data_IF_179226452615
#
_entry.id   IF_179226452615
#
_cell.length_a   1.000
_cell.length_b   1.000
_cell.length_c   1.000
_cell.angle_alpha   90.00
_cell.angle_beta   90.00
_cell.angle_gamma   90.00
#
_symmetry.space_group_name_H-M   'P 1'
#
loop_
_entity.id
_entity.type
_entity.pdbx_description
1 polymer ?
#
# COMPACT_ATOMS: atom_id res chain seq x y z
N UNK A 1 -12.87 7.26 13.61
CA UNK A 1 -13.23 8.35 12.47
C UNK A 1 -11.68 7.79 11.76
N UNK A 2 -12.73 7.00 10.46
CA UNK A 2 -11.70 6.33 9.57
C UNK A 2 -11.17 7.49 8.55
N UNK A 3 -9.97 7.22 8.78
CA UNK A 3 -9.14 8.12 7.57
C UNK A 3 -9.23 7.59 6.46
N UNK A 4 -10.37 8.18 4.91
CA UNK A 4 -10.91 7.45 4.09
C UNK A 4 -9.39 7.71 3.55
N UNK A 5 -8.63 6.50 3.36
CA UNK A 5 -7.56 6.23 2.14
C UNK A 5 -7.72 7.16 1.13
N UNK A 6 -7.21 8.67 0.87
CA UNK A 6 -7.45 9.28 -0.26
C UNK A 6 -6.94 8.58 -1.92
N UNK A 7 -7.70 8.07 -2.33
CA UNK A 7 -7.30 7.43 -3.54
C UNK A 7 -5.89 8.15 -4.40
N UNK A 8 -4.59 7.13 -4.11
CA UNK A 8 -3.58 7.68 -4.63
C UNK A 8 -3.73 8.23 -6.37
N UNK A 9 -3.04 9.00 -6.05
CA UNK A 9 -3.58 9.62 -7.78
C UNK A 9 -1.52 9.18 -8.47
N UNK A 10 -2.05 9.57 -9.82
CA UNK A 10 -0.77 9.60 -10.43
C UNK A 10 0.53 10.17 -10.00
N UNK A 11 0.09 10.64 -10.08
CA UNK A 11 1.42 11.94 -9.23
C UNK A 11 2.42 11.32 -8.09
N UNK A 12 1.43 10.95 -6.60
CA UNK A 12 2.13 9.88 -6.01
C UNK A 12 2.76 8.45 -6.66
N UNK A 13 1.69 7.85 -7.36
CA UNK A 13 2.73 6.99 -7.90
C UNK A 13 3.94 6.56 -8.56
N UNK A 14 4.12 8.19 -9.47
CA UNK A 14 5.53 8.77 -10.22
C UNK A 14 6.12 8.91 -8.94
N UNK A 15 5.87 9.60 -7.68
CA UNK A 15 7.05 9.24 -6.40
C UNK A 15 7.25 8.48 -6.04
N UNK A 16 6.39 7.54 -5.63
CA UNK A 16 7.05 6.25 -4.95
C UNK A 16 7.56 5.46 -6.29
N UNK A 17 7.70 5.19 -7.31
CA UNK A 17 8.31 4.57 -8.16
C UNK A 17 9.59 5.30 -8.40
N UNK A 18 9.79 6.81 -8.21
CA UNK A 18 11.55 7.32 -8.10
C UNK A 18 11.80 7.13 -7.08
N UNK A 19 11.35 6.97 -5.72
CA UNK A 19 12.14 6.22 -4.87
C UNK A 19 12.31 4.80 -4.13
N UNK A 20 11.77 3.92 -5.35
CA UNK A 20 11.77 2.42 -5.51
C UNK A 20 12.93 2.54 -6.65
N UNK A 21 13.49 3.43 -7.26
CA UNK A 21 14.22 2.89 -8.68
C UNK A 21 13.06 2.08 -9.90
N UNK A 22 11.72 2.46 -9.70
CA UNK A 22 11.31 1.43 -10.83
C UNK A 22 11.08 2.23 -11.56
N UNK A 23 10.69 1.97 -13.09
CA UNK A 23 10.92 2.60 -13.97
C UNK A 23 9.06 1.82 -14.55
N UNK A 24 8.32 3.23 -14.32
CA UNK A 24 6.95 2.77 -14.99
C UNK A 24 6.61 3.69 -16.40
N UNK A 25 5.97 2.58 -17.18
CA UNK A 25 5.18 3.55 -18.62
C UNK A 25 4.50 4.19 -18.38
N UNK A 26 4.20 5.56 -18.97
CA UNK A 26 3.16 6.71 -18.47
C UNK A 26 1.85 6.12 -18.68
N UNK A 27 1.67 5.52 -20.03
CA UNK A 27 0.60 4.06 -20.59
C UNK A 27 -0.37 3.46 -19.14
N UNK A 28 0.87 3.18 -17.82
CA UNK A 28 0.35 2.05 -16.88
C UNK A 28 0.13 2.89 -16.12
N UNK A 29 0.12 4.21 -15.73
CA UNK A 29 -0.02 5.38 -14.34
C UNK A 29 -1.01 5.32 -13.75
N UNK A 30 -2.23 5.40 -14.94
CA UNK A 30 -3.62 5.21 -14.40
C UNK A 30 -3.83 3.93 -14.02
N UNK A 31 -3.37 2.54 -14.89
CA UNK A 31 -4.24 1.37 -13.82
C UNK A 31 -3.07 1.17 -12.56
N UNK A 32 -1.94 1.58 -12.47
CA UNK A 32 -1.31 1.40 -11.16
C UNK A 32 -1.61 1.93 -9.77
N UNK A 33 -2.30 3.41 -10.40
CA UNK A 33 -3.00 4.04 -9.14
C UNK A 33 -4.01 3.30 -8.58
N UNK A 34 -4.94 2.91 -9.72
CA UNK A 34 -6.01 1.96 -9.60
C UNK A 34 -6.11 0.59 -8.31
N UNK A 35 -4.44 -0.08 -8.55
CA UNK A 35 -4.49 -1.02 -8.05
C UNK A 35 -3.55 -0.69 -6.88
N UNK A 36 -2.93 0.55 -6.65
CA UNK A 36 -2.51 1.03 -5.30
C UNK A 36 -3.49 1.37 -4.24
N UNK A 37 -4.88 2.28 -5.15
CA UNK A 37 -5.97 2.37 -4.35
C UNK A 37 -6.66 1.12 -3.61
N UNK A 38 -7.07 0.27 -4.52
CA UNK A 38 -7.40 -1.58 -4.15
C UNK A 38 -6.66 -1.70 -3.02
N UNK A 39 -4.90 -1.99 -2.94
CA UNK A 39 -4.02 -3.00 -2.17
C UNK A 39 -4.50 -1.60 -0.71
N UNK A 40 -4.43 -0.24 -0.60
CA UNK A 40 -4.79 0.67 0.13
C UNK A 40 -6.06 0.30 0.92
N UNK A 41 -7.16 0.53 -0.02
CA UNK A 41 -8.47 -0.26 0.76
C UNK A 41 -8.52 -1.72 1.61
N UNK A 42 -7.63 -2.55 1.09
CA UNK A 42 -7.81 -3.67 1.95
C UNK A 42 -6.60 -3.57 2.89
N UNK A 43 -5.81 -2.90 3.06
CA UNK A 43 -4.96 -2.51 4.25
C UNK A 43 -5.52 -2.08 5.20
N UNK A 44 -6.46 -1.08 4.66
CA UNK A 44 -7.43 -0.60 5.77
C UNK A 44 -8.14 -1.40 6.45
N UNK A 45 -8.60 -2.45 5.67
CA UNK A 45 -9.54 -3.77 6.43
C UNK A 45 -8.66 -4.36 7.59
N UNK A 46 -7.22 -4.49 7.10
CA UNK A 46 -6.34 -5.08 7.88
C UNK A 46 -5.80 -4.08 9.57
N UNK A 47 -6.04 -3.17 9.04
CA UNK A 47 -5.33 -1.95 10.01
C UNK A 47 -6.51 -1.63 11.12
N UNK A 48 -7.67 -1.99 11.19
CA UNK A 48 -9.04 -1.80 11.59
C UNK A 48 -8.59 -3.31 12.53
N UNK A 49 -8.09 -4.18 12.94
CA UNK A 49 -7.88 -4.97 13.52
C UNK A 49 -7.56 -5.01 14.79
N UNK A 50 -8.19 -5.67 15.75
CA UNK A 50 -7.13 -4.40 17.08
C UNK A 50 -5.79 -5.92 17.09
N UNK A 51 -4.69 -5.21 18.13
CA UNK A 51 -3.60 -5.91 17.86
C UNK A 51 -2.82 -5.95 19.63
N UNK A 52 -2.84 -7.08 20.14
CA UNK A 52 -2.33 -6.98 21.13
C UNK A 52 -1.36 -6.14 21.44
N UNK A 53 -1.02 -5.54 22.89
CA UNK A 53 0.66 -4.66 23.22
C UNK A 53 1.66 -6.10 22.34
N UNK A 54 1.78 -6.89 23.17
CA UNK A 54 2.70 -8.32 23.10
C UNK A 54 2.72 -9.28 21.99
N UNK A 55 1.86 -8.55 20.60
CA UNK A 55 1.56 -9.33 19.59
C UNK A 55 3.32 -8.98 19.29
N UNK A 56 3.46 -10.45 18.39
CA UNK A 56 4.78 -10.28 17.82
C UNK A 56 4.80 -10.95 16.41
N UNK A 57 5.90 -10.10 15.46
CA UNK A 57 5.27 -10.46 13.87
C UNK A 57 5.23 -12.19 13.65
N UNK A 58 4.52 -12.26 13.20
CA UNK A 58 4.57 -13.81 12.70
C UNK A 58 5.66 -14.48 12.40
N UNK A 59 6.41 -15.77 12.72
CA UNK A 59 7.06 -16.20 13.41
C UNK A 59 7.69 -16.70 11.66
N UNK A 60 9.06 -16.73 11.29
CA UNK A 60 10.27 -16.51 10.50
C UNK A 60 10.64 -18.46 10.55
N UNK A 61 10.81 -19.07 9.00
CA UNK A 61 11.53 -19.95 8.87
C UNK A 61 12.40 -20.57 9.28
N UNK A 62 12.87 -21.93 9.84
CA UNK A 62 14.34 -22.16 11.24
C UNK A 62 14.70 -23.62 9.70
N UNK A 63 16.30 -23.94 9.89
CA UNK A 63 17.14 -24.59 9.06
C UNK A 63 16.61 -25.85 9.27
#
# INVERSE_FOLDING_TARGET
MLCAVARPGEALVTELAARLGLAIDPAWLPAVAEQLAGLLAAGALVAEMPLPDDVEAAPVFEP
#
